data_IF_932230685438
#
_entry.id   IF_932230685438
#
_cell.length_a   1.000
_cell.length_b   1.000
_cell.length_c   1.000
_cell.angle_alpha   90.00
_cell.angle_beta   90.00
_cell.angle_gamma   90.00
#
_symmetry.space_group_name_H-M   'P 1'
#
loop_
_entity.id
_entity.type
_entity.pdbx_description
1 polymer ?
#
# COMPACT_ATOMS: atom_id res chain seq x y z
N UNK A 1 1.05 -9.76 -21.43
CA UNK A 1 0.29 -10.76 -21.17
C UNK A 1 -1.30 -10.85 -20.22
N UNK A 2 -1.46 -9.60 -19.79
CA UNK A 2 -2.71 -9.52 -19.33
C UNK A 2 -3.86 -9.73 -20.72
N UNK A 3 -3.91 -9.40 -21.65
CA UNK A 3 -5.27 -9.75 -22.68
C UNK A 3 -5.02 -11.10 -23.07
N UNK A 4 -3.77 -11.82 -22.68
CA UNK A 4 -3.52 -13.10 -22.76
C UNK A 4 -4.40 -14.44 -21.77
N UNK A 5 -4.21 -13.87 -20.26
CA UNK A 5 -4.68 -13.83 -19.45
C UNK A 5 -6.22 -13.81 -18.92
N UNK A 6 -6.08 -13.02 -19.21
CA UNK A 6 -7.73 -12.15 -18.31
C UNK A 6 -9.09 -13.71 -19.23
N UNK A 7 -9.15 -14.08 -20.40
CA UNK A 7 -10.29 -14.82 -20.98
C UNK A 7 -10.07 -15.93 -19.96
N UNK A 8 -9.00 -16.30 -19.65
CA UNK A 8 -9.01 -17.70 -19.01
C UNK A 8 -9.06 -17.81 -17.23
N UNK A 9 -8.68 -16.35 -16.89
CA UNK A 9 -9.09 -16.24 -15.33
C UNK A 9 -10.52 -16.22 -14.81
N UNK A 10 -10.80 -15.54 -15.68
CA UNK A 10 -12.52 -15.35 -16.00
C UNK A 10 -12.97 -16.56 -16.61
N UNK A 11 -12.99 -17.47 -17.09
CA UNK A 11 -13.58 -18.56 -17.27
C UNK A 11 -13.00 -19.26 -16.31
N UNK A 12 -11.78 -19.55 -15.42
CA UNK A 12 -11.78 -20.68 -14.50
C UNK A 12 -12.76 -20.30 -13.03
N UNK A 13 -12.74 -18.67 -12.91
CA UNK A 13 -13.37 -18.32 -12.03
C UNK A 13 -14.85 -18.68 -11.75
N UNK A 14 -15.43 -18.12 -13.28
CA UNK A 14 -16.98 -18.90 -13.64
C UNK A 14 -17.05 -20.52 -13.51
N UNK A 15 -15.98 -21.07 -13.81
CA UNK A 15 -15.93 -22.74 -14.13
C UNK A 15 -16.65 -22.88 -12.35
N UNK A 16 -15.38 -22.75 -11.76
CA UNK A 16 -15.51 -23.02 -10.22
C UNK A 16 -16.69 -21.92 -9.36
N UNK A 17 -17.19 -21.73 -9.58
CA UNK A 17 -18.27 -20.91 -9.26
C UNK A 17 -19.89 -21.63 -9.76
N UNK A 18 -19.28 -22.17 -10.68
CA UNK A 18 -20.74 -23.39 -10.99
C UNK A 18 -21.96 -22.08 -11.78
N UNK A 19 -21.66 -21.42 -12.36
CA UNK A 19 -21.94 -20.41 -13.13
C UNK A 19 -21.91 -19.96 -14.63
N UNK A 20 -22.58 -19.54 -14.80
CA UNK A 20 -22.43 -18.54 -16.85
C UNK A 20 -22.30 -17.07 -16.47
N UNK A 21 -21.74 -16.09 -17.36
CA UNK A 21 -21.77 -14.61 -17.24
C UNK A 21 -22.74 -13.89 -17.17
N UNK A 22 -24.14 -14.90 -17.81
CA UNK A 22 -25.39 -14.36 -17.93
C UNK A 22 -26.15 -15.04 -16.30
N UNK A 23 -25.56 -15.20 -15.39
CA UNK A 23 -26.09 -15.51 -14.26
C UNK A 23 -25.75 -14.62 -12.94
N UNK A 24 -24.73 -13.39 -13.90
CA UNK A 24 -24.20 -12.84 -12.73
C UNK A 24 -24.80 -11.00 -12.86
N UNK A 25 -25.01 -10.90 -11.38
CA UNK A 25 -26.03 -9.63 -11.67
C UNK A 25 -25.09 -8.64 -11.61
N UNK A 26 -23.51 -8.37 -11.63
CA UNK A 26 -23.00 -7.35 -11.80
C UNK A 26 -21.19 -7.84 -12.56
N UNK A 27 -21.13 -6.95 -13.16
CA UNK A 27 -19.32 -6.99 -13.30
C UNK A 27 -18.64 -6.15 -13.21
N UNK A 28 -17.77 -5.74 -11.58
CA UNK A 28 -16.80 -5.30 -11.05
C UNK A 28 -15.63 -4.58 -12.08
N UNK A 29 -15.15 -3.91 -12.18
CA UNK A 29 -13.85 -3.91 -12.60
C UNK A 29 -13.33 -2.61 -11.81
N UNK A 30 -11.50 -3.09 -11.27
CA UNK A 30 -10.98 -1.19 -11.21
C UNK A 30 -10.64 -0.34 -12.76
N UNK A 31 -11.04 0.75 -12.15
CA UNK A 31 -11.15 1.77 -13.43
C UNK A 31 -9.50 2.87 -13.13
N UNK A 32 -9.27 3.12 -11.86
CA UNK A 32 -8.29 3.63 -11.55
C UNK A 32 -8.01 3.69 -10.04
N UNK A 33 -7.08 3.98 -9.57
CA UNK A 33 -5.46 4.26 -9.92
C UNK A 33 -4.90 3.20 -10.61
N UNK A 34 -3.55 3.02 -11.10
CA UNK A 34 -3.02 1.76 -11.73
C UNK A 34 -2.23 2.24 -13.00
N UNK A 35 -1.84 1.09 -13.62
CA UNK A 35 -0.84 1.28 -14.93
C UNK A 35 -2.04 1.11 -16.27
N UNK A 36 -2.32 2.04 -16.74
CA UNK A 36 -2.66 2.38 -17.97
C UNK A 36 -3.05 1.61 -18.74
N UNK A 37 -2.45 0.91 -19.12
CA UNK A 37 -1.83 -0.30 -20.27
C UNK A 37 -2.93 -1.67 -19.42
N UNK A 38 -2.71 -2.08 -17.70
CA UNK A 38 -3.28 -3.03 -16.94
C UNK A 38 -5.19 -2.33 -16.68
N UNK A 39 -4.82 -0.99 -16.77
CA UNK A 39 -6.55 -0.70 -16.38
C UNK A 39 -7.17 -1.03 -18.21
N UNK A 40 -7.01 -0.41 -19.04
CA UNK A 40 -7.04 -0.54 -20.48
C UNK A 40 -8.19 -2.04 -20.92
N UNK A 41 -7.06 -3.25 -20.49
CA UNK A 41 -7.07 -4.40 -20.81
C UNK A 41 -8.59 -5.12 -19.66
N UNK A 42 -8.23 -4.69 -18.09
CA UNK A 42 -9.55 -4.98 -17.55
C UNK A 42 -10.84 -4.31 -17.81
N UNK A 43 -10.43 -3.51 -17.99
CA UNK A 43 -12.02 -2.30 -18.47
C UNK A 43 -12.49 -2.58 -19.90
N UNK A 44 -11.73 -2.58 -21.05
CA UNK A 44 -12.05 -3.35 -22.20
C UNK A 44 -12.75 -4.39 -22.08
N UNK A 45 -11.88 -5.60 -21.64
CA UNK A 45 -12.96 -6.82 -21.48
C UNK A 45 -14.25 -6.44 -20.54
N UNK A 46 -14.35 -5.76 -19.26
CA UNK A 46 -15.24 -6.07 -18.59
C UNK A 46 -16.46 -5.32 -19.62
N UNK A 47 -16.16 -4.24 -20.00
CA UNK A 47 -17.05 -3.54 -21.27
C UNK A 47 -17.80 -4.22 -22.01
N UNK A 48 -16.92 -5.43 -22.56
CA UNK A 48 -17.35 -6.17 -23.56
C UNK A 48 -18.02 -7.14 -23.00
N UNK A 49 -17.52 -7.93 -22.18
CA UNK A 49 -18.57 -8.17 -21.12
C UNK A 49 -20.07 -8.27 -20.88
N UNK A 50 -20.28 -7.05 -20.22
CA UNK A 50 -21.14 -6.23 -19.86
C UNK A 50 -21.78 -6.25 -20.88
N UNK A 51 -21.49 -5.69 -22.28
CA UNK A 51 -22.00 -5.67 -23.51
C UNK A 51 -22.86 -6.66 -24.44
N UNK A 52 -21.96 -7.80 -24.10
CA UNK A 52 -22.76 -9.46 -24.61
C UNK A 52 -23.55 -9.88 -23.89
N UNK A 53 -24.12 -9.71 -22.45
CA UNK A 53 -24.67 -10.65 -21.20
C UNK A 53 -25.99 -9.46 -20.84
N UNK A 54 -25.73 -8.06 -21.14
CA UNK A 54 -26.32 -6.90 -20.40
C UNK A 54 -26.61 -6.68 -18.78
N UNK A 55 -25.33 -7.82 -18.45
CA UNK A 55 -25.23 -7.55 -16.62
C UNK A 55 -24.93 -6.41 -16.55
N UNK A 56 -24.96 -4.91 -15.88
CA UNK A 56 -24.15 -3.67 -14.98
C UNK A 56 -22.74 -3.84 -14.90
N UNK A 57 -22.57 -2.72 -15.16
CA UNK A 57 -20.59 -2.99 -15.07
C UNK A 57 -21.10 -1.66 -14.08
N UNK A 58 -19.70 -2.00 -13.13
CA UNK A 58 -20.00 -1.80 -11.83
C UNK A 58 -18.30 -0.59 -11.68
N UNK A 59 -18.20 0.02 -11.32
CA UNK A 59 -16.73 1.18 -11.47
C UNK A 59 -16.26 0.91 -10.26
N UNK A 60 -14.85 0.39 -10.03
CA UNK A 60 -14.31 0.14 -8.81
C UNK A 60 -12.88 0.71 -8.59
N UNK A 61 -13.06 2.02 -7.59
CA UNK A 61 -11.49 2.61 -7.31
C UNK A 61 -10.82 1.52 -6.49
N UNK A 62 -9.48 1.78 -7.12
CA UNK A 62 -8.48 0.80 -6.31
C UNK A 62 -8.38 1.52 -5.15
N UNK A 63 -8.17 2.12 -4.62
CA UNK A 63 -7.99 3.12 -3.16
C UNK A 63 -9.17 2.54 -2.54
N UNK A 64 -10.03 2.20 -2.89
CA UNK A 64 -11.26 2.04 -2.25
C UNK A 64 -11.42 1.11 -1.99
N UNK A 65 -10.88 -0.08 -3.17
CA UNK A 65 -10.70 -1.85 -2.74
C UNK A 65 -9.62 -1.73 -1.86
N UNK A 66 -8.41 -0.96 -1.60
CA UNK A 66 -7.60 -1.84 -0.13
C UNK A 66 -8.94 -1.08 0.91
N UNK A 67 -9.31 0.34 0.86
CA UNK A 67 -10.24 0.86 1.85
C UNK A 67 -11.24 -0.48 2.81
N UNK A 68 -12.22 -1.26 1.65
CA UNK A 68 -13.20 -2.38 1.40
C UNK A 68 -12.23 -3.20 2.24
N UNK A 69 -11.14 -3.94 1.74
CA UNK A 69 -10.41 -5.18 2.28
C UNK A 69 -10.69 -5.39 3.41
N UNK A 70 -11.18 -4.28 4.74
CA UNK A 70 -10.61 -4.34 6.12
C UNK A 70 -12.37 -4.87 6.61
N UNK A 71 -13.14 -4.41 5.35
CA UNK A 71 -14.75 -5.02 5.56
C UNK A 71 -14.23 -6.67 5.95
N UNK A 72 -14.05 -6.91 4.64
CA UNK A 72 -13.60 -8.67 4.55
C UNK A 72 -13.40 -9.35 6.29
N UNK A 73 -12.16 -8.77 6.45
CA UNK A 73 -11.65 -9.19 7.20
C UNK A 73 -12.20 -8.96 9.29
N UNK A 74 -12.82 -7.47 8.66
CA UNK A 74 -13.28 -7.10 10.32
C UNK A 74 -14.59 -6.88 9.80
N UNK A 75 -15.58 -7.80 9.56
CA UNK A 75 -17.25 -7.16 9.23
C UNK A 75 -17.55 -6.65 10.17
N UNK A 76 -17.12 -6.41 11.80
CA UNK A 76 -17.83 -5.25 12.56
C UNK A 76 -17.26 -4.44 12.48
N UNK A 77 -16.35 -3.47 11.64
CA UNK A 77 -15.56 -2.39 11.28
C UNK A 77 -16.80 -1.48 10.60
N UNK A 78 -17.49 -0.55 10.77
CA UNK A 78 -18.28 0.20 10.12
C UNK A 78 -17.72 1.77 10.71
N UNK A 79 -18.27 2.68 9.48
CA UNK A 79 -17.76 3.88 9.40
C UNK A 79 -18.54 4.72 10.30
N UNK A 80 -18.13 6.41 10.93
CA UNK A 80 -16.59 6.69 10.18
C UNK A 80 -15.40 5.75 11.44
N UNK A 81 -14.40 6.05 10.35
CA UNK A 81 -13.14 5.78 10.80
C UNK A 81 -11.90 6.21 10.16
N UNK A 82 -10.37 6.66 10.70
CA UNK A 82 -9.58 7.11 9.09
C UNK A 82 -8.92 5.77 9.10
N UNK A 83 -8.38 6.06 8.07
CA UNK A 83 -7.69 4.48 7.14
C UNK A 83 -6.19 5.24 7.16
N UNK A 84 -5.55 4.42 7.46
CA UNK A 84 -3.74 4.25 7.11
C UNK A 84 -3.37 3.58 6.06
N UNK A 85 -3.56 4.28 4.63
CA UNK A 85 -3.26 3.54 4.01
C UNK A 85 -1.97 3.07 3.37
N UNK A 86 -1.08 2.66 3.59
CA UNK A 86 0.57 2.31 2.97
C UNK A 86 0.38 1.14 1.96
N UNK A 87 0.73 1.39 0.47
CA UNK A 87 0.95 0.42 -0.23
C UNK A 87 2.00 0.22 -1.02
N UNK A 88 2.50 -0.03 -2.12
CA UNK A 88 3.55 0.02 -3.05
C UNK A 88 3.40 1.17 -4.06
N UNK A 89 2.25 1.89 -4.20
CA UNK A 89 1.67 2.82 -4.98
C UNK A 89 0.97 4.08 -4.70
N UNK A 90 0.62 3.82 -3.35
CA UNK A 90 -0.01 5.18 -2.58
C UNK A 90 0.53 5.01 -1.16
N UNK A 91 0.38 5.87 -0.57
CA UNK A 91 0.45 6.10 1.19
C UNK A 91 -0.24 7.64 1.35
N UNK A 92 -1.19 7.35 2.37
CA UNK A 92 -2.60 8.32 2.65
C UNK A 92 -2.81 8.28 4.12
N UNK A 93 -3.35 9.45 4.61
CA UNK A 93 -4.42 9.14 5.82
C UNK A 93 -5.99 9.33 5.14
N UNK A 94 -6.73 8.73 5.16
CA UNK A 94 -7.91 8.61 4.74
C UNK A 94 -9.03 8.56 5.36
N UNK A 95 -9.93 9.75 5.56
CA UNK A 95 -11.43 9.79 6.60
C UNK A 95 -12.73 8.90 5.29
N UNK A 96 -12.61 8.14 6.24
CA UNK A 96 -14.43 7.41 5.58
C UNK A 96 -15.05 7.24 6.29
N UNK A 97 -15.94 8.48 5.94
CA UNK A 97 -17.29 8.95 6.42
C UNK A 97 -18.20 7.91 6.57
N UNK A 98 -18.51 7.43 5.45
CA UNK A 98 -19.16 6.35 5.22
C UNK A 98 -18.65 5.09 4.11
N UNK A 99 -19.89 3.95 3.94
CA UNK A 99 -19.15 3.04 2.98
C UNK A 99 -18.87 3.60 1.76
N UNK A 100 -19.56 4.25 0.96
CA UNK A 100 -19.06 5.19 -0.27
C UNK A 100 -18.71 6.84 -0.37
N UNK A 101 -18.12 6.85 0.89
CA UNK A 101 -17.84 8.62 0.95
C UNK A 101 -16.13 8.59 1.81
N UNK A 102 -15.62 8.72 1.44
CA UNK A 102 -14.34 9.46 2.20
C UNK A 102 -13.39 10.09 0.91
N UNK A 103 -12.44 10.75 2.02
CA UNK A 103 -11.46 12.04 1.81
C UNK A 103 -10.44 12.18 2.19
N UNK A 104 -9.38 12.27 1.46
CA UNK A 104 -7.53 11.99 1.47
C UNK A 104 -7.62 13.49 2.30
N UNK A 105 -6.87 13.26 3.66
CA UNK A 105 -6.64 14.40 4.44
C UNK A 105 -5.28 14.37 4.45
N UNK A 106 -4.60 13.41 4.14
CA UNK A 106 -2.84 13.80 4.12
C UNK A 106 -2.22 12.66 3.00
N UNK A 107 -1.42 12.60 2.16
CA UNK A 107 -1.04 11.80 1.27
C UNK A 107 0.74 12.01 0.82
N UNK A 108 1.32 11.55 0.07
CA UNK A 108 2.60 11.37 0.13
C UNK A 108 2.98 12.51 -1.37
N UNK A 109 3.56 13.15 -1.35
CA UNK A 109 3.68 14.06 -2.24
C UNK A 109 4.78 13.58 -3.86
N UNK A 110 5.58 12.94 -2.82
CA UNK A 110 6.74 11.86 -4.16
C UNK A 110 6.45 10.48 -4.08
N UNK A 111 7.30 9.53 -3.89
CA UNK A 111 7.28 8.17 -3.38
C UNK A 111 6.49 7.48 -2.50
N UNK A 112 5.78 6.30 -2.92
CA UNK A 112 5.14 5.54 -1.76
C UNK A 112 5.88 5.08 -1.34
N UNK A 113 5.22 4.72 0.31
CA UNK A 113 6.31 4.00 1.24
C UNK A 113 6.65 2.51 0.91
N UNK A 114 5.96 1.87 -0.08
CA UNK A 114 6.26 0.79 -0.52
C UNK A 114 7.38 0.79 -1.48
N UNK A 115 7.22 2.04 -2.75
CA UNK A 115 8.18 2.28 -3.44
C UNK A 115 9.24 2.28 -2.94
N UNK A 116 9.59 3.29 -1.46
CA UNK A 116 10.77 3.66 -1.11
C UNK A 116 11.47 2.42 -0.26
N UNK A 117 10.61 1.35 0.54
CA UNK A 117 11.06 0.09 0.42
C UNK A 117 11.70 -0.53 -0.54
N UNK A 118 11.01 -0.99 -1.33
CA UNK A 118 11.69 -1.57 -2.69
C UNK A 118 13.25 -1.10 -3.03
N UNK A 119 13.16 0.57 -3.20
CA UNK A 119 14.48 1.15 -3.67
C UNK A 119 15.26 0.99 -2.41
N UNK A 120 15.07 1.22 -1.13
CA UNK A 120 16.25 0.59 -0.29
C UNK A 120 16.88 -0.77 -0.64
N UNK A 121 15.50 -2.03 -0.49
CA UNK A 121 16.03 -3.04 -1.08
C UNK A 121 16.75 -3.56 -1.78
N UNK A 122 16.63 -2.72 -3.19
CA UNK A 122 17.66 -2.87 -4.17
C UNK A 122 19.28 -2.55 -3.64
N UNK A 123 19.17 -1.20 -3.08
CA UNK A 123 20.64 -0.75 -2.47
C UNK A 123 21.03 -1.43 -1.71
N UNK A 124 20.16 -2.26 -0.61
CA UNK A 124 20.86 -3.61 0.05
C UNK A 124 21.68 -4.64 -0.92
N UNK A 125 20.93 -4.64 -2.35
CA UNK A 125 21.52 -6.39 -2.56
C UNK A 125 19.93 -7.05 -2.54
N UNK A 126 19.03 -6.48 -1.96
CA UNK A 126 18.08 -7.46 -2.06
C UNK A 126 16.97 -8.12 -2.75
N UNK A 127 16.19 -9.18 -3.05
CA UNK A 127 15.64 -9.06 -4.30
C UNK A 127 14.13 -8.80 -4.05
N UNK A 128 13.38 -8.65 -5.26
CA UNK A 128 11.95 -7.96 -5.37
C UNK A 128 10.78 -9.37 -5.30
N UNK A 129 9.85 -8.81 -4.54
CA UNK A 129 9.56 -7.76 -3.63
C UNK A 129 10.15 -7.21 -2.26
N UNK A 130 10.39 -5.29 -2.34
CA UNK A 130 11.86 -5.58 -0.96
C UNK A 130 11.30 -5.28 0.01
N UNK A 131 10.05 -4.92 0.10
CA UNK A 131 9.26 -4.42 1.20
C UNK A 131 9.54 -6.17 2.18
N UNK A 132 9.29 -7.07 1.75
CA UNK A 132 9.86 -8.47 2.88
C UNK A 132 11.00 -8.42 2.89
N UNK A 133 11.97 -8.11 2.11
CA UNK A 133 13.03 -8.69 2.50
C UNK A 133 13.66 -7.32 3.38
N UNK A 134 13.54 -6.42 3.64
CA UNK A 134 13.31 -5.40 4.45
C UNK A 134 12.86 -5.72 6.10
N UNK A 135 12.01 -5.63 5.99
CA UNK A 135 11.07 -6.48 7.21
C UNK A 135 11.71 -7.41 8.12
N UNK A 136 11.90 -8.68 7.57
CA UNK A 136 13.29 -9.62 7.70
C UNK A 136 14.35 -9.15 8.59
N UNK A 137 15.18 -7.89 7.66
CA UNK A 137 16.41 -7.75 8.45
C UNK A 137 16.13 -6.98 9.59
N UNK A 138 15.09 -5.85 9.41
CA UNK A 138 15.05 -5.38 10.31
C UNK A 138 14.38 -5.39 11.79
N UNK A 139 13.88 -6.74 11.47
CA UNK A 139 13.31 -7.72 13.18
C UNK A 139 14.52 -8.13 13.94
N UNK A 140 15.94 -8.37 13.20
CA UNK A 140 17.13 -8.51 13.77
C UNK A 140 18.40 -7.56 13.92
N UNK A 141 17.76 -6.22 13.97
CA UNK A 141 18.53 -4.92 13.22
C UNK A 141 18.27 -4.19 14.19
N UNK A 142 19.25 -3.15 14.68
CA UNK A 142 18.89 -1.72 16.04
C UNK A 142 18.87 -0.92 14.86
N UNK A 143 18.11 0.06 15.67
CA UNK A 143 17.84 1.75 14.85
C UNK A 143 19.64 2.26 15.44
N UNK A 144 20.11 1.84 15.00
CA UNK A 144 21.85 2.81 14.58
C UNK A 144 22.41 4.41 13.82
N UNK A 145 21.20 4.22 12.87
CA UNK A 145 21.58 5.57 11.97
C UNK A 145 20.35 6.28 11.84
N UNK A 146 20.77 8.12 12.12
CA UNK A 146 19.48 8.34 11.88
C UNK A 146 19.44 9.19 10.26
N UNK A 147 18.22 8.29 10.90
CA UNK A 147 17.56 9.11 8.82
C UNK A 147 16.32 9.85 9.27
N UNK A 148 16.12 11.00 8.58
CA UNK A 148 14.92 11.64 8.47
C UNK A 148 13.80 11.39 8.53
N UNK A 149 12.70 11.43 9.50
CA UNK A 149 11.40 11.26 9.08
C UNK A 149 10.65 11.19 8.11
N UNK A 150 10.16 10.86 7.04
CA UNK A 150 9.14 11.03 5.87
C UNK A 150 8.31 12.12 6.15
N UNK A 151 7.80 12.19 7.60
CA UNK A 151 6.68 13.29 7.38
C UNK A 151 7.52 14.63 7.15
N UNK A 152 6.13 15.87 6.63
CA UNK A 152 6.94 17.13 6.44
C UNK A 152 6.24 17.73 7.64
N UNK A 153 6.28 19.09 7.31
CA UNK A 153 5.62 20.18 8.86
C UNK A 153 3.96 20.26 8.41
N UNK A 154 3.99 20.22 7.16
CA UNK A 154 2.16 20.06 7.19
C UNK A 154 1.15 18.71 7.19
N UNK A 155 2.18 17.75 8.05
CA UNK A 155 1.65 16.26 7.78
C UNK A 155 1.43 15.34 7.01
N UNK A 156 1.63 15.83 5.58
CA UNK A 156 2.13 14.84 4.11
C UNK A 156 3.04 14.20 4.23
N UNK A 157 3.32 13.33 3.34
CA UNK A 157 4.42 12.48 3.56
C UNK A 157 5.99 12.92 2.54
N UNK A 158 6.95 12.49 2.28
CA UNK A 158 8.05 12.77 1.53
C UNK A 158 8.88 11.29 1.80
N UNK A 159 8.79 10.39 1.03
CA UNK A 159 10.30 9.60 0.95
C UNK A 159 11.18 9.57 0.11
N UNK A 160 11.16 10.54 -1.04
CA UNK A 160 12.30 10.79 -1.63
C UNK A 160 13.67 11.21 -0.90
N UNK A 161 13.06 11.74 0.22
CA UNK A 161 14.37 12.36 1.06
C UNK A 161 14.97 11.39 2.18
N UNK A 162 14.45 10.52 2.33
CA UNK A 162 14.42 9.34 3.24
C UNK A 162 15.22 8.75 2.28
N UNK A 163 14.96 7.91 1.22
CA UNK A 163 15.68 6.93 0.66
C UNK A 163 17.09 7.39 0.24
N UNK A 164 16.84 9.05 -0.41
CA UNK A 164 18.16 9.61 -0.79
C UNK A 164 19.36 9.05 -0.15
N UNK A 165 18.84 9.59 1.17
CA UNK A 165 19.47 9.40 2.73
C UNK A 165 20.64 8.22 3.35
N UNK A 166 19.40 7.31 2.96
CA UNK A 166 19.63 5.80 2.94
C UNK A 166 20.96 5.60 2.04
N UNK A 167 20.48 5.92 0.23
CA UNK A 167 21.77 5.86 -0.77
C UNK A 167 22.83 6.30 -0.20
N UNK A 168 22.55 7.44 -0.05
CA UNK A 168 23.96 7.95 0.43
C UNK A 168 24.72 7.35 1.46
N UNK A 169 24.42 7.09 2.52
CA UNK A 169 25.04 6.35 3.91
C UNK A 169 24.97 5.41 3.41
N UNK A 170 24.74 4.05 2.44
CA UNK A 170 25.08 3.13 2.10
C UNK A 170 26.78 3.62 1.40
N UNK A 171 26.47 4.20 0.10
CA UNK A 171 27.59 4.68 -0.64
C UNK A 171 28.75 5.35 0.23
N UNK A 172 28.60 6.11 0.46
CA UNK A 172 29.96 6.43 1.79
C UNK A 172 30.47 5.49 2.61
N UNK A 173 29.53 4.58 3.75
CA UNK A 173 30.59 3.69 3.85
C UNK A 173 30.74 2.76 3.22
N UNK A 174 30.58 2.36 2.11
CA UNK A 174 31.44 1.69 0.58
C UNK A 174 32.50 2.37 0.28
N UNK A 175 32.20 3.24 0.03
CA UNK A 175 33.95 4.42 -0.49
C UNK A 175 34.72 4.33 0.75
N UNK A 176 34.12 5.16 1.65
CA UNK A 176 35.24 4.76 3.35
C UNK A 176 35.87 3.23 3.75
N UNK A 177 35.35 2.38 2.68
CA UNK A 177 36.09 0.59 2.85
C UNK A 177 35.31 0.29 4.01
N UNK A 178 33.89 1.17 4.60
CA UNK A 178 33.30 0.22 5.85
C UNK A 178 32.31 -0.95 5.19
N UNK A 179 32.58 -1.54 6.32
CA UNK A 179 31.39 -2.79 6.00
C UNK A 179 29.74 -1.98 6.78
N UNK A 180 28.93 -2.39 5.90
CA UNK A 180 27.56 -1.78 6.70
C UNK A 180 26.77 -3.37 7.49
N UNK A 181 26.39 -2.90 8.20
CA UNK A 181 25.16 -3.92 9.06
C UNK A 181 24.09 -3.88 8.35
N UNK A 182 23.94 -4.48 6.94
CA UNK A 182 22.14 -4.26 6.20
C UNK A 182 21.11 -4.27 7.51
N UNK A 183 21.33 -5.21 8.34
CA UNK A 183 20.09 -5.26 9.75
C UNK A 183 19.80 -4.45 10.39
N UNK A 184 20.77 -3.48 10.76
CA UNK A 184 20.38 -1.84 11.29
C UNK A 184 19.95 -1.01 10.44
N UNK A 185 20.48 -0.79 8.93
CA UNK A 185 20.16 0.05 8.04
C UNK A 185 18.76 -0.04 7.32
N UNK A 186 18.21 -1.23 7.78
CA UNK A 186 16.76 -2.02 7.51
C UNK A 186 16.51 -1.53 8.30
N UNK A 187 16.53 -1.63 9.63
CA UNK A 187 15.75 -1.55 10.99
C UNK A 187 15.84 0.34 11.13
N UNK A 188 16.38 1.35 11.05
CA UNK A 188 16.68 2.62 10.94
C UNK A 188 16.01 2.98 9.71
N UNK A 189 16.49 2.49 8.42
CA UNK A 189 15.01 3.52 7.61
C UNK A 189 13.54 2.60 7.91
N UNK A 190 13.08 1.47 8.49
CA UNK A 190 11.94 0.99 8.63
C UNK A 190 11.43 1.90 9.83
N UNK A 191 12.08 2.81 10.85
CA UNK A 191 11.84 3.11 11.96
C UNK A 191 11.23 4.68 11.47
N UNK A 192 12.39 5.43 10.61
CA UNK A 192 11.95 6.55 9.91
C UNK A 192 11.25 6.71 9.03
N UNK A 193 10.92 5.65 8.24
CA UNK A 193 9.54 4.99 7.41
C UNK A 193 8.37 5.48 8.01
N UNK A 194 8.27 4.55 9.06
CA UNK A 194 6.92 4.23 9.44
C UNK A 194 6.19 4.97 10.76
N UNK A 195 7.77 4.90 11.16
CA UNK A 195 7.28 5.97 12.55
C UNK A 195 5.46 7.05 12.80
N UNK A 196 6.71 8.08 12.40
CA UNK A 196 5.53 9.02 11.86
C UNK A 196 4.49 9.40 11.10
N UNK A 197 4.67 8.05 10.05
CA UNK A 197 3.14 7.56 8.98
C UNK A 197 2.40 6.87 10.08
N UNK A 198 2.24 6.87 11.47
CA UNK A 198 1.34 5.67 12.82
C UNK A 198 0.75 6.80 13.29
N UNK A 199 1.79 7.51 13.70
CA UNK A 199 1.95 8.70 14.88
C UNK A 199 0.63 10.01 13.89
N UNK A 200 1.06 10.17 12.57
CA UNK A 200 0.20 11.18 11.74
C UNK A 200 -1.57 10.64 11.60
N UNK A 201 -1.32 9.11 11.42
CA UNK A 201 -2.79 8.37 11.15
C UNK A 201 -3.49 8.78 12.43
N UNK A 202 -2.67 8.09 13.76
CA UNK A 202 -3.07 8.29 15.05
C UNK A 202 -3.93 9.23 15.52
N UNK A 203 -2.63 10.76 15.33
CA UNK A 203 -3.13 12.09 16.10
C UNK A 203 -4.52 12.29 15.24
N UNK A 204 -4.52 12.08 14.04
CA UNK A 204 -5.76 12.44 12.80
C UNK A 204 -6.98 11.11 13.17
N UNK A 205 -6.92 10.80 13.72
CA UNK A 205 -8.06 9.14 14.06
C UNK A 205 -8.11 9.76 15.83
N UNK A 206 -7.35 10.48 16.74
CA UNK A 206 -7.34 10.55 18.02
C UNK A 206 -8.35 12.17 18.16
N UNK A 207 -8.14 12.78 16.95
CA UNK A 207 -8.59 13.93 16.92
C UNK A 207 -9.99 14.23 16.31
N UNK A 208 -10.54 12.95 15.85
CA UNK A 208 -11.98 13.15 15.42
C UNK A 208 -12.44 11.75 15.34
N UNK A 209 -12.66 10.71 15.46
CA UNK A 209 -13.12 9.64 15.32
C UNK A 209 -13.09 8.16 15.98
N UNK A 210 -11.69 8.14 16.53
CA UNK A 210 -11.18 7.76 17.41
C UNK A 210 -11.65 6.41 17.13
N UNK A 211 -11.38 5.62 15.83
CA UNK A 211 -11.38 4.50 15.16
C UNK A 211 -9.99 5.10 14.07
N UNK A 212 -8.84 3.69 13.56
CA UNK A 212 -7.63 3.50 12.56
C UNK A 212 -7.58 2.13 12.33
N UNK A 213 -7.98 2.12 11.22
CA UNK A 213 -7.58 1.00 10.54
C UNK A 213 -6.41 0.90 9.58
N UNK A 214 -5.35 0.06 9.03
CA UNK A 214 -4.50 -0.49 8.17
C UNK A 214 -4.68 -0.63 7.25
N UNK A 215 -4.47 -0.22 5.78
CA UNK A 215 -4.60 -0.76 4.67
C UNK A 215 -3.69 -0.91 3.88
N UNK A 216 -3.46 -1.85 2.72
CA UNK A 216 -2.23 -1.89 1.73
C UNK A 216 -0.88 -2.81 1.94
N UNK A 217 -0.34 -3.32 1.17
CA UNK A 217 0.30 -4.16 0.97
C UNK A 217 1.73 -4.00 2.40
N UNK A 218 1.97 -2.51 2.68
CA UNK A 218 2.79 -1.86 3.73
C UNK A 218 2.58 -2.67 5.43
N UNK A 219 0.95 -2.56 5.48
CA UNK A 219 0.61 -3.06 6.65
C UNK A 219 0.76 -4.47 7.23
N UNK A 220 1.25 -5.27 6.21
CA UNK A 220 1.83 -5.86 6.53
C UNK A 220 3.72 -6.30 7.45
N UNK A 221 4.02 -5.29 7.26
CA UNK A 221 5.15 -4.97 7.76
C UNK A 221 5.54 -5.14 9.31
N UNK A 222 6.27 -5.68 9.87
CA UNK A 222 6.23 -6.08 11.47
C UNK A 222 6.17 -5.47 12.26
N UNK A 223 6.92 -3.91 12.11
CA UNK A 223 7.31 -2.89 12.88
C UNK A 223 6.23 -1.95 12.59
N UNK A 224 6.01 -1.82 11.60
CA UNK A 224 4.37 -0.99 11.78
C UNK A 224 3.01 -1.58 12.66
N UNK A 225 2.76 -3.06 12.45
CA UNK A 225 1.86 -3.79 13.49
C UNK A 225 1.72 -3.12 14.62
N UNK A 226 3.18 -3.76 14.91
CA UNK A 226 3.80 -3.74 16.50
C UNK A 226 3.02 -2.15 17.14
N UNK A 227 4.00 -0.96 16.28
CA UNK A 227 3.69 -0.12 16.76
C UNK A 227 2.71 1.05 16.38
N UNK A 228 1.56 0.40 15.69
CA UNK A 228 0.29 1.05 15.67
C UNK A 228 -0.52 0.27 16.42
N UNK A 229 -0.33 -1.08 16.76
CA UNK A 229 -1.15 -1.30 18.11
C UNK A 229 -0.63 -0.72 19.73
N UNK A 230 0.33 -0.54 19.48
CA UNK A 230 1.00 0.52 20.84
C UNK A 230 0.74 2.18 20.82
N UNK A 231 0.46 2.56 20.09
CA UNK A 231 -0.05 3.68 19.90
C UNK A 231 -1.93 4.03 19.42
#
# INVERSE_FOLDING_TARGET
NHVRNIPCVVKAALDEAGVTPFDLDGIAVTYGAGLVGALLVGVSFAKSLSQATGVPLIKVNHIEGHICANYITHPELEPPFVCLLASGGHTAVVMVESYTDYSVLKTTIDDACGEAFDKVARTLGLPYPGGVWVDKLAREGKNTADFKSAVMKDGNFSYSGLKTGVINYVHNMSQKGLEINKNDVAKSFTVAAVKGLVDEAADTAAASVKKLCVAGGVGANSYLREYAAET
#
